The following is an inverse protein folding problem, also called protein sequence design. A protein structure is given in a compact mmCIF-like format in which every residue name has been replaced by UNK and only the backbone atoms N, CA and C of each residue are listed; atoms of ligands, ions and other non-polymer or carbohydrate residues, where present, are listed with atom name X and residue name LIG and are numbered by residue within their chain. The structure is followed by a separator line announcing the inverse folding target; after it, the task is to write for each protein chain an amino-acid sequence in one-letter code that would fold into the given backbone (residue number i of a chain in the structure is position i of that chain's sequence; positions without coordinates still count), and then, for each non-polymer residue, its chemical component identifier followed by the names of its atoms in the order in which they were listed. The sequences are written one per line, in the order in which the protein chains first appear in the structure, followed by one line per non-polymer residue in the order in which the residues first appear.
data_IF_955175770620
#
_entry.id   IF_955175770620
#
_cell.length_a   1.000
_cell.length_b   1.000
_cell.length_c   1.000
_cell.angle_alpha   90.00
_cell.angle_beta   90.00
_cell.angle_gamma   90.00
#
_symmetry.space_group_name_H-M   'P 1'
#
loop_
_entity.id
_entity.type
_entity.pdbx_description
1 polymer ?
#
# COMPACT_ATOMS: atom_id res chain seq x y z
N UNK A 1 -12.36 10.83 -3.45
CA UNK A 1 -11.17 11.53 -3.60
C UNK A 1 -10.74 10.00 -4.76
N UNK A 2 -9.95 10.06 -5.08
CA UNK A 2 -10.20 9.16 -6.35
C UNK A 2 -8.61 8.24 -5.73
N UNK A 3 -8.83 6.32 -6.25
CA UNK A 3 -7.76 5.95 -5.37
C UNK A 3 -6.92 5.86 -6.51
N UNK A 4 -5.81 5.29 -6.17
CA UNK A 4 -4.46 5.34 -6.84
C UNK A 4 -4.13 3.70 -7.48
N UNK A 5 -3.74 3.40 -8.27
CA UNK A 5 -3.05 1.79 -8.61
C UNK A 5 -1.72 1.46 -8.74
N UNK A 6 -1.36 0.66 -8.24
CA UNK A 6 -0.13 0.13 -7.89
C UNK A 6 0.08 -1.42 -7.78
N UNK A 7 1.07 -1.86 -7.94
CA UNK A 7 1.42 -3.28 -7.57
C UNK A 7 2.91 -3.08 -5.87
N UNK A 8 2.04 -4.41 -4.98
CA UNK A 8 2.85 -4.69 -4.07
C UNK A 8 4.74 -4.93 -4.55
N UNK A 9 5.15 -3.75 -3.90
CA UNK A 9 6.91 -4.34 -4.20
C UNK A 9 7.41 -5.75 -3.49
N UNK A 10 6.78 -5.33 -2.00
CA UNK A 10 7.01 -6.53 -1.25
C UNK A 10 6.47 -5.69 0.60
N UNK A 11 6.22 -6.88 0.61
CA UNK A 11 5.72 -6.47 2.19
C UNK A 11 5.57 -7.46 3.37
N UNK A 12 6.20 -7.54 4.40
CA UNK A 12 6.28 -8.06 5.35
C UNK A 12 5.38 -8.23 6.77
N UNK A 13 4.82 -8.60 6.65
CA UNK A 13 3.69 -8.71 7.70
C UNK A 13 4.69 -9.22 9.13
N UNK A 14 5.83 -9.77 9.43
CA UNK A 14 6.21 -10.03 10.80
C UNK A 14 6.86 -8.71 11.08
N UNK A 15 7.57 -7.85 10.28
CA UNK A 15 8.31 -6.32 9.96
C UNK A 15 6.82 -5.73 10.68
N UNK A 16 5.39 -5.60 9.77
CA UNK A 16 4.23 -4.99 9.93
C UNK A 16 4.79 -3.85 9.10
N UNK A 17 5.29 -4.08 7.29
CA UNK A 17 5.14 -2.71 6.91
C UNK A 17 5.79 -3.33 5.40
N UNK A 18 5.50 -2.70 4.45
CA UNK A 18 5.79 -2.83 3.49
C UNK A 18 5.65 -1.49 2.31
N UNK A 19 5.88 -1.95 0.97
CA UNK A 19 6.12 -0.63 -0.28
C UNK A 19 5.41 -1.59 -1.21
N UNK A 20 4.39 -0.28 -1.46
CA UNK A 20 3.68 -0.57 -3.31
C UNK A 20 4.30 0.68 -3.92
N UNK A 21 4.34 -0.28 -5.71
CA UNK A 21 4.86 0.79 -6.49
C UNK A 21 3.85 0.65 -7.50
N UNK A 22 3.86 2.47 -7.68
CA UNK A 22 2.63 3.34 -7.81
C UNK A 22 2.57 3.01 -9.20
N UNK A 23 1.36 3.03 -10.40
CA UNK A 23 1.50 2.38 -11.64
C UNK A 23 2.27 3.94 -12.03
N UNK A 24 1.83 5.16 -11.52
CA UNK A 24 2.37 6.21 -12.12
C UNK A 24 3.28 6.75 -11.14
N UNK A 25 4.31 6.97 -11.37
CA UNK A 25 5.48 8.10 -10.55
C UNK A 25 6.61 6.76 -10.28
N UNK A 26 7.58 7.56 -9.41
CA UNK A 26 9.18 6.84 -9.35
C UNK A 26 8.93 6.68 -7.71
N UNK A 27 8.13 7.20 -6.91
CA UNK A 27 8.79 6.58 -5.71
C UNK A 27 7.62 5.79 -5.26
N UNK A 28 7.96 4.69 -4.08
CA UNK A 28 7.44 3.49 -3.49
C UNK A 28 6.51 4.37 -2.12
N UNK A 29 5.45 3.56 -1.95
CA UNK A 29 4.58 4.12 -1.57
C UNK A 29 4.73 3.25 -0.12
N UNK A 30 4.94 3.99 0.91
CA UNK A 30 4.69 3.06 2.26
C UNK A 30 3.17 2.32 3.08
N UNK A 31 3.12 1.50 3.21
CA UNK A 31 1.97 0.66 3.80
C UNK A 31 2.75 -0.22 4.89
N UNK A 32 1.60 0.36 5.80
CA UNK A 32 1.63 -0.41 7.13
C UNK A 32 0.91 -1.46 7.29
N UNK A 33 0.75 -2.72 7.81
CA UNK A 33 -0.46 -3.82 8.30
C UNK A 33 -1.09 -3.41 8.94
N UNK A 34 -1.53 -2.05 9.80
CA UNK A 34 -2.43 -1.79 10.15
C UNK A 34 -3.67 -0.99 8.63
N UNK A 35 -2.94 -0.76 7.92
CA UNK A 35 -4.04 -0.76 6.57
C UNK A 35 -4.88 -2.00 6.45
N UNK A 36 -3.30 -3.00 6.06
CA UNK A 36 -3.96 -4.28 5.48
C UNK A 36 -4.65 -4.54 6.40
N UNK A 37 -4.80 -4.58 7.15
CA UNK A 37 -6.22 -5.26 8.32
C UNK A 37 -7.44 -4.74 8.56
N UNK A 38 -7.56 -3.45 8.20
CA UNK A 38 -8.21 -2.50 7.87
C UNK A 38 -8.87 -2.64 6.59
N UNK A 39 -8.33 -3.56 5.40
CA UNK A 39 -8.79 -3.83 4.37
C UNK A 39 -9.17 -5.37 4.76
N UNK A 40 -9.26 -5.86 5.69
CA UNK A 40 -9.30 -7.71 5.45
C UNK A 40 -8.70 -8.32 5.37
N UNK A 41 -7.42 -7.83 5.05
CA UNK A 41 -6.38 -8.65 4.78
C UNK A 41 -5.33 -8.88 5.53
N UNK A 42 -4.73 -10.33 5.76
CA UNK A 42 -3.38 -10.36 6.64
C UNK A 42 -2.10 -10.03 5.85
N UNK A 43 -1.89 -10.42 4.44
CA UNK A 43 -0.33 -9.67 4.19
C UNK A 43 -0.70 -9.52 2.75
N UNK A 44 -0.13 -8.93 1.86
CA UNK A 44 -0.10 -8.44 0.64
C UNK A 44 0.96 -9.30 0.03
N UNK A 45 1.26 -10.07 -1.02
CA UNK A 45 1.67 -10.51 -2.00
C UNK A 45 2.92 -10.38 -3.28
N UNK A 46 3.84 -10.17 -3.50
CA UNK A 46 4.63 -9.70 -4.19
C UNK A 46 3.84 -9.11 -5.52
N UNK A 47 4.10 -8.16 -6.33
CA UNK A 47 3.50 -8.00 -7.47
C UNK A 47 1.92 -8.22 -7.57
N UNK A 48 1.54 -7.87 -6.36
CA UNK A 48 -0.54 -8.12 -5.90
C UNK A 48 -0.54 -6.75 -6.86
N UNK A 49 -1.47 -6.76 -7.49
CA UNK A 49 -2.25 -5.49 -7.79
C UNK A 49 -3.26 -4.58 -7.00
N UNK A 50 -2.97 -3.77 -6.28
CA UNK A 50 -3.84 -2.84 -5.83
C UNK A 50 -4.56 -1.59 -5.96
N UNK A 51 -5.26 -1.08 -5.54
CA UNK A 51 -5.86 0.39 -5.43
C UNK A 51 -5.92 0.72 -3.92
N UNK A 52 -5.20 2.30 -4.02
CA UNK A 52 -5.40 2.42 -2.44
C UNK A 52 -5.26 4.14 -2.83
N UNK A 53 -5.94 4.77 -1.57
CA UNK A 53 -5.82 5.86 -1.53
C UNK A 53 -3.98 6.27 -0.80
N UNK A 54 -3.63 7.69 -1.33
CA UNK A 54 -1.85 7.94 -1.08
C UNK A 54 -2.74 9.24 0.04
N UNK A 55 -2.05 8.99 1.33
CA UNK A 55 -2.42 9.83 2.25
C UNK A 55 -0.38 10.54 2.80
N UNK A 56 -0.69 11.61 3.17
CA UNK A 56 0.79 12.45 3.24
C UNK A 56 0.33 12.88 4.68
N UNK A 57 1.03 12.41 5.12
CA UNK A 57 1.34 12.70 6.57
C UNK A 57 2.66 13.62 7.37
N UNK A 58 3.29 15.09 7.07
CA UNK A 58 4.35 14.80 7.71
C UNK A 58 5.02 14.74 6.83
N UNK A 59 4.55 15.35 5.58
CA UNK A 59 6.15 14.62 4.59
C UNK A 59 6.34 13.96 3.97
N UNK A 60 5.49 12.50 4.77
CA UNK A 60 5.43 10.95 4.84
C UNK A 60 3.79 10.86 3.85
N UNK A 61 3.98 9.79 3.06
CA UNK A 61 3.27 9.33 2.36
C UNK A 61 2.97 8.05 2.79
N UNK A 62 1.96 7.66 2.87
CA UNK A 62 1.35 6.04 2.88
C UNK A 62 0.41 5.47 2.03
N UNK A 63 -0.16 4.68 2.26
CA UNK A 63 -1.09 3.51 1.53
C UNK A 63 -2.45 3.37 2.46
N UNK A 64 -3.44 4.09 2.26
CA UNK A 64 -4.57 3.57 3.26
C UNK A 64 -5.83 2.87 2.41
N UNK A 65 -7.14 2.57 2.78
CA UNK A 65 -7.78 2.06 2.22
C UNK A 65 -7.71 1.28 1.07
N UNK A 66 -6.70 0.15 1.14
CA UNK A 66 -6.31 -0.66 0.66
C UNK A 66 -7.24 -1.49 -0.37
N UNK A 67 -7.53 -1.30 -1.64
CA UNK A 67 -8.57 -2.69 -2.57
C UNK A 67 -7.77 -3.64 -2.94
N UNK A 68 -7.80 -4.67 -2.83
CA UNK A 68 -7.44 -5.55 -3.66
C UNK A 68 -7.68 -5.98 -5.21
N UNK A 69 -7.08 -6.20 -6.23
CA UNK A 69 -8.02 -5.72 -7.76
C UNK A 69 -7.70 -7.02 -8.38
#
# INVERSE_FOLDING_TARGET
MAMQKGSVKWFNPTKGYGFIKPAVGEKDVFVHISAVERAGLTTLNENQHIEYDLVENRGKTSAENLKVT
#
